data_IF_493912535487
#
_entry.id   IF_493912535487
#
_cell.length_a   1.000
_cell.length_b   1.000
_cell.length_c   1.000
_cell.angle_alpha   90.00
_cell.angle_beta   90.00
_cell.angle_gamma   90.00
#
_symmetry.space_group_name_H-M   'P 1'
#
loop_
_entity.id
_entity.type
_entity.pdbx_description
1 polymer ?
#
# COMPACT_ATOMS: atom_id res chain seq x y z
N UNK A 1 9.99 14.05 1.45
CA UNK A 1 8.46 13.48 1.95
C UNK A 1 8.44 14.09 3.63
N UNK A 2 7.89 15.05 4.03
CA UNK A 2 7.63 15.27 5.61
C UNK A 2 6.40 14.62 6.48
N UNK A 3 6.49 14.01 7.28
CA UNK A 3 5.22 13.13 7.69
C UNK A 3 4.96 13.99 9.61
N UNK A 4 3.89 13.72 9.48
CA UNK A 4 2.91 14.11 10.87
C UNK A 4 2.93 12.75 11.59
N UNK A 5 3.06 11.67 11.85
CA UNK A 5 2.45 10.81 12.08
C UNK A 5 1.65 10.87 13.93
N UNK A 6 0.55 10.46 13.52
CA UNK A 6 -0.56 10.45 14.86
C UNK A 6 0.60 9.85 16.30
N UNK A 7 -0.20 10.28 17.30
CA UNK A 7 0.68 9.43 18.08
C UNK A 7 0.39 7.71 18.75
N UNK A 8 -1.27 7.59 18.21
CA UNK A 8 -1.67 6.17 17.99
C UNK A 8 -0.82 5.64 17.02
N UNK A 9 -0.42 6.23 15.70
CA UNK A 9 0.49 5.41 15.10
C UNK A 9 1.33 4.75 15.22
N UNK A 10 2.12 6.06 16.08
CA UNK A 10 3.75 5.96 16.46
C UNK A 10 3.38 4.41 17.71
N UNK A 11 2.71 4.66 18.95
CA UNK A 11 2.06 3.73 20.04
C UNK A 11 1.96 2.04 19.09
N UNK A 12 1.25 2.09 18.01
CA UNK A 12 1.24 0.55 17.16
C UNK A 12 2.30 0.41 16.45
N UNK A 13 3.04 1.41 15.88
CA UNK A 13 4.03 1.03 15.16
C UNK A 13 5.45 0.34 16.12
N UNK A 14 5.15 1.28 17.62
CA UNK A 14 6.59 0.76 18.55
C UNK A 14 6.18 -0.32 19.20
N UNK A 15 4.23 -0.42 19.41
CA UNK A 15 4.06 -2.16 19.71
C UNK A 15 4.52 -3.67 19.13
N UNK A 16 4.19 -3.06 18.08
CA UNK A 16 3.79 -4.19 17.29
C UNK A 16 4.78 -3.99 15.73
N UNK A 17 5.99 -3.21 16.19
CA UNK A 17 6.58 -3.58 15.18
C UNK A 17 6.36 -3.45 13.54
N UNK A 18 4.97 -3.19 13.65
CA UNK A 18 4.47 -2.94 12.18
C UNK A 18 3.39 -2.05 12.02
N UNK A 19 2.72 -1.48 10.57
CA UNK A 19 1.86 -0.79 10.56
C UNK A 19 1.79 -1.40 8.96
N UNK A 20 0.18 -1.42 8.64
CA UNK A 20 -0.67 -1.82 7.35
C UNK A 20 -1.30 0.06 6.87
N UNK A 21 -0.56 0.69 5.92
CA UNK A 21 -0.43 1.76 5.31
C UNK A 21 -1.33 2.07 4.68
N UNK A 22 -2.52 2.75 3.99
CA UNK A 22 -3.23 2.83 3.33
C UNK A 22 -2.95 4.49 2.81
N UNK A 23 -2.61 4.75 1.26
CA UNK A 23 -2.01 5.70 0.89
C UNK A 23 -2.73 5.77 -0.71
N UNK A 24 -3.67 7.35 -0.75
CA UNK A 24 -4.62 7.27 -1.81
C UNK A 24 -3.68 8.60 -2.58
N UNK A 25 -3.36 8.13 -3.53
CA UNK A 25 -1.96 8.97 -4.09
C UNK A 25 -3.03 10.06 -5.86
N UNK A 26 -2.82 11.30 -6.41
CA UNK A 26 -2.89 11.36 -7.87
C UNK A 26 -2.08 10.39 -8.97
N UNK A 27 -3.10 9.69 -9.90
CA UNK A 27 -1.89 8.78 -10.81
C UNK A 27 -2.27 9.32 -11.67
N UNK A 28 -1.90 10.79 -12.31
CA UNK A 28 -2.16 11.43 -13.87
C UNK A 28 -1.52 10.29 -14.52
N UNK A 29 -2.75 9.85 -15.51
CA UNK A 29 -1.93 8.63 -16.56
C UNK A 29 -1.99 9.45 -18.14
N UNK A 30 -0.96 10.87 -17.35
CA UNK A 30 -0.49 11.50 -19.04
C UNK A 30 1.60 11.60 -18.82
N UNK A 31 2.09 10.71 -20.13
CA UNK A 31 1.83 9.49 -20.35
C UNK A 31 2.07 8.39 -19.19
N UNK A 32 1.76 8.66 -18.06
CA UNK A 32 1.83 7.52 -17.25
C UNK A 32 1.24 6.08 -17.89
N UNK A 33 1.72 4.80 -18.20
CA UNK A 33 0.98 3.60 -18.25
C UNK A 33 0.57 3.06 -17.15
N UNK A 34 -0.87 2.53 -17.66
CA UNK A 34 -1.67 1.76 -16.46
C UNK A 34 -1.26 0.38 -16.49
N UNK A 35 -0.24 0.19 -16.85
CA UNK A 35 0.79 -1.19 -16.77
C UNK A 35 1.01 -1.80 -15.25
N UNK A 36 0.67 -2.70 -14.68
CA UNK A 36 0.85 -2.83 -13.45
C UNK A 36 2.66 -2.52 -12.73
N UNK A 37 3.48 -3.06 -13.83
CA UNK A 37 4.57 -3.11 -13.37
C UNK A 37 4.92 -1.47 -13.47
N UNK A 38 4.40 -0.29 -13.81
CA UNK A 38 4.89 1.26 -13.60
C UNK A 38 4.08 1.29 -12.76
N UNK A 39 2.99 1.11 -12.27
CA UNK A 39 2.43 1.09 -11.11
C UNK A 39 2.90 0.98 -10.02
N UNK A 40 2.99 -0.38 -9.87
CA UNK A 40 3.98 -0.77 -9.22
C UNK A 40 5.48 0.11 -8.74
N UNK A 41 5.97 0.50 -9.52
CA UNK A 41 7.49 1.10 -9.51
C UNK A 41 7.03 2.39 -8.57
N UNK A 42 5.61 3.14 -9.20
CA UNK A 42 5.43 4.54 -8.13
C UNK A 42 5.18 3.86 -6.80
N UNK A 43 4.62 2.83 -6.60
CA UNK A 43 3.58 2.76 -5.34
C UNK A 43 5.27 2.12 -4.10
N UNK A 44 6.63 1.94 -5.27
CA UNK A 44 7.64 1.30 -3.87
C UNK A 44 8.11 2.56 -3.81
N UNK A 45 8.35 3.22 -5.10
CA UNK A 45 9.17 4.72 -4.32
C UNK A 45 8.37 5.34 -3.72
N UNK A 46 6.74 5.40 -3.62
CA UNK A 46 5.69 6.29 -2.40
C UNK A 46 6.49 5.68 -1.01
N UNK A 47 6.44 4.07 -1.02
CA UNK A 47 6.51 3.34 0.28
C UNK A 47 7.55 3.35 0.86
N UNK A 48 8.87 3.77 -0.02
CA UNK A 48 10.24 3.93 0.94
C UNK A 48 10.33 5.15 0.80
N UNK A 49 9.97 6.12 0.23
CA UNK A 49 9.85 7.52 0.41
C UNK A 49 9.34 7.86 2.24
N UNK A 50 8.40 7.14 1.95
CA UNK A 50 6.99 6.85 3.51
C UNK A 50 8.45 6.17 4.55
N UNK A 51 8.65 5.07 4.44
CA UNK A 51 9.38 4.71 5.02
C UNK A 51 10.99 5.47 5.72
N UNK A 52 11.72 5.94 4.66
CA UNK A 52 12.29 6.34 4.63
C UNK A 52 12.19 8.09 6.00
N UNK A 53 11.62 8.51 5.42
CA UNK A 53 10.72 9.78 6.13
C UNK A 53 10.13 9.59 7.73
N UNK A 54 9.52 7.97 7.54
CA UNK A 54 9.03 7.61 9.06
C UNK A 54 10.04 7.38 10.18
N UNK A 55 11.46 6.48 9.45
CA UNK A 55 12.54 6.52 10.33
C UNK A 55 13.09 7.81 10.92
N UNK A 56 13.37 8.67 9.90
CA UNK A 56 13.69 9.95 10.01
C UNK A 56 12.83 10.67 11.26
N UNK A 57 11.72 10.50 11.27
CA UNK A 57 10.88 11.00 12.57
C UNK A 57 11.19 9.98 13.95
N UNK A 58 11.46 8.72 13.99
CA UNK A 58 11.38 7.90 14.92
C UNK A 58 12.83 8.14 15.64
N UNK A 59 13.70 8.26 15.00
CA UNK A 59 15.37 9.09 15.39
C UNK A 59 14.94 10.04 16.18
N UNK A 60 14.27 10.95 15.54
CA UNK A 60 14.56 12.46 16.34
C UNK A 60 13.62 12.04 17.68
N UNK A 61 12.36 11.34 17.49
CA UNK A 61 11.99 11.64 18.34
C UNK A 61 12.61 10.42 19.83
N UNK A 62 13.48 9.32 19.71
CA UNK A 62 14.23 8.68 20.64
C UNK A 62 15.97 9.82 20.63
N UNK A 63 16.05 10.92 20.30
CA UNK A 63 17.28 11.42 20.71
C UNK A 63 16.95 11.57 22.32
N UNK A 64 17.08 11.00 23.46
CA UNK A 64 17.44 11.22 24.53
C UNK A 64 18.90 10.75 24.85
N UNK A 65 19.76 10.87 25.38
CA UNK A 65 21.53 10.39 25.17
C UNK A 65 21.54 9.35 25.69
N UNK A 66 21.68 8.36 24.56
CA UNK A 66 21.84 6.87 25.64
C UNK A 66 22.61 6.19 24.09
N UNK A 67 24.06 5.89 24.58
CA UNK A 67 25.23 5.90 23.35
C UNK A 67 25.31 4.26 23.11
N UNK A 68 23.58 3.71 22.64
CA UNK A 68 23.58 2.40 22.11
C UNK A 68 22.81 2.80 20.86
N UNK A 69 22.98 3.65 19.74
CA UNK A 69 22.18 3.63 18.44
C UNK A 69 22.80 2.34 17.66
N UNK A 70 21.74 1.26 17.85
CA UNK A 70 21.36 0.52 17.14
C UNK A 70 20.65 1.70 15.79
N UNK A 71 21.16 1.73 14.95
CA UNK A 71 20.57 2.53 13.60
C UNK A 71 18.87 1.78 13.36
N UNK A 72 18.28 2.55 13.68
CA UNK A 72 16.70 2.01 13.44
C UNK A 72 16.50 1.97 12.14
N UNK A 73 16.19 0.44 11.18
CA UNK A 73 16.25 0.37 10.09
C UNK A 73 14.52 -0.48 9.98
N UNK A 74 14.05 -0.15 8.52
CA UNK A 74 12.55 -0.50 8.22
C UNK A 74 12.53 -0.91 7.07
N UNK A 75 11.86 -1.52 6.55
CA UNK A 75 11.50 -2.11 5.05
C UNK A 75 9.61 -2.04 4.84
N UNK A 76 9.63 -1.89 3.73
CA UNK A 76 8.48 -1.83 3.13
C UNK A 76 7.93 -2.37 1.86
N UNK A 77 6.61 -3.46 2.26
CA UNK A 77 6.63 -4.49 1.89
C UNK A 77 5.19 -3.98 1.13
N UNK A 78 5.16 -4.08 -0.56
CA UNK A 78 4.09 -3.74 -1.27
C UNK A 78 3.04 -4.68 -1.12
N UNK A 79 1.47 -4.69 -0.76
CA UNK A 79 0.76 -5.33 -0.63
C UNK A 79 -0.39 -5.85 -1.76
N UNK A 80 -0.89 -4.09 -2.33
CA UNK A 80 -1.51 -4.62 -3.46
C UNK A 80 -1.33 -2.58 -4.23
N UNK A 81 -1.88 -2.93 -5.09
CA UNK A 81 -2.26 -1.55 -5.93
C UNK A 81 -3.17 -1.76 -6.64
N UNK A 82 -4.31 -0.67 -6.39
CA UNK A 82 -5.63 -0.28 -7.31
C UNK A 82 -5.16 0.92 -8.33
N UNK A 83 -5.66 0.89 -9.39
CA UNK A 83 -5.79 2.09 -10.01
C UNK A 83 -7.38 2.65 -10.12
N UNK A 84 -7.70 3.51 -10.14
CA UNK A 84 -8.75 4.37 -10.21
C UNK A 84 -9.08 5.53 -11.38
N UNK A 85 -9.30 5.62 -11.75
CA UNK A 85 -9.60 6.59 -13.40
C UNK A 85 -7.72 7.12 -13.48
N UNK A 86 -7.82 8.46 -12.63
CA UNK A 86 -6.66 9.11 -12.14
C UNK A 86 -6.02 9.38 -11.11
N UNK A 87 -6.46 8.44 -10.23
CA UNK A 87 -5.62 7.91 -8.16
C UNK A 87 -5.11 6.47 -8.88
N UNK A 88 -4.04 6.63 -7.75
CA UNK A 88 -3.55 4.94 -7.10
C UNK A 88 -4.39 4.73 -5.98
N UNK A 89 -4.77 4.03 -5.28
CA UNK A 89 -4.40 3.50 -3.88
C UNK A 89 -3.34 2.38 -3.99
N UNK A 90 -2.58 2.77 -2.78
CA UNK A 90 -1.25 2.13 -2.40
C UNK A 90 -1.94 1.41 -0.99
N UNK A 91 -1.61 -0.31 -1.05
CA UNK A 91 -1.89 -1.18 0.25
C UNK A 91 -0.35 -1.59 0.29
N UNK A 92 0.18 -1.28 1.22
CA UNK A 92 1.78 -1.74 1.82
C UNK A 92 2.26 -1.74 3.61
N UNK A 93 2.77 -2.70 3.61
CA UNK A 93 3.08 -2.87 5.28
C UNK A 93 4.61 -2.28 5.16
N UNK A 94 4.72 -1.62 6.53
CA UNK A 94 6.01 -1.13 7.07
C UNK A 94 6.45 -1.47 8.42
N UNK A 95 7.72 -2.72 8.15
CA UNK A 95 8.06 -3.46 8.87
C UNK A 95 9.41 -2.62 9.56
N UNK A 96 9.57 -2.74 10.99
CA UNK A 96 11.24 -2.43 12.02
C UNK A 96 11.43 -3.32 11.50
N UNK A 97 13.21 -3.46 11.68
CA UNK A 97 13.81 -4.45 11.68
C UNK A 97 13.91 -5.63 12.60
N UNK A 98 13.61 -5.06 13.86
CA UNK A 98 13.21 -6.16 14.67
C UNK A 98 11.93 -7.41 14.54
N UNK A 99 11.24 -6.79 13.18
CA UNK A 99 10.20 -8.10 12.74
C UNK A 99 10.68 -9.41 12.05
N UNK A 100 10.13 -10.47 12.93
CA UNK A 100 11.40 -11.44 12.49
C UNK A 100 10.72 -11.97 11.17
N UNK A 101 11.47 -12.60 10.44
CA UNK A 101 10.82 -13.16 9.01
C UNK A 101 9.39 -14.32 8.84
N UNK A 102 8.97 -15.17 9.64
CA UNK A 102 7.81 -15.49 10.08
C UNK A 102 6.68 -14.82 10.59
N UNK A 103 7.13 -13.34 11.82
CA UNK A 103 5.59 -12.71 11.84
C UNK A 103 5.58 -11.96 10.73
N UNK A 104 6.62 -11.37 9.68
CA UNK A 104 5.88 -10.86 8.63
C UNK A 104 5.47 -11.59 7.55
N UNK A 105 5.15 -12.82 7.78
CA UNK A 105 4.63 -13.99 6.78
C UNK A 105 3.58 -13.74 7.35
N UNK A 106 3.51 -14.38 8.34
CA UNK A 106 1.52 -14.14 9.08
C UNK A 106 1.21 -12.70 8.55
N UNK A 107 1.47 -11.46 8.89
CA UNK A 107 1.43 -10.47 8.54
C UNK A 107 0.63 -10.35 7.29
N UNK A 108 1.64 -10.92 6.26
CA UNK A 108 1.40 -11.18 4.92
C UNK A 108 0.15 -11.81 4.24
N UNK A 109 -0.02 -13.19 5.16
CA UNK A 109 -1.22 -13.82 4.85
C UNK A 109 -2.56 -13.09 5.38
N UNK A 110 -2.49 -12.27 6.14
CA UNK A 110 -3.54 -11.47 6.90
C UNK A 110 -4.22 -10.55 6.09
N UNK A 111 -5.08 -10.54 5.96
CA UNK A 111 -5.91 -9.13 5.20
C UNK A 111 -6.64 -8.39 5.78
N UNK A 112 -7.36 -8.43 7.19
CA UNK A 112 -7.81 -8.05 8.41
C UNK A 112 -6.96 -7.36 9.14
N UNK A 113 -6.27 -6.17 8.58
CA UNK A 113 -5.60 -5.47 9.88
C UNK A 113 -6.05 -4.24 9.87
N UNK A 114 -5.52 -3.59 11.57
CA UNK A 114 -5.62 -1.98 11.65
C UNK A 114 -4.94 -0.99 10.17
N UNK A 115 -5.70 -0.43 9.90
CA UNK A 115 -5.53 0.37 8.30
C UNK A 115 -4.77 1.93 9.19
N UNK A 116 -3.64 2.49 8.58
CA UNK A 116 -3.29 3.47 8.93
C UNK A 116 -3.23 4.14 7.73
N UNK A 117 -3.96 5.36 7.50
CA UNK A 117 -4.18 6.34 6.18
C UNK A 117 -3.20 7.62 5.96
N UNK A 118 -2.40 7.19 4.73
CA UNK A 118 -1.50 8.28 4.54
C UNK A 118 -2.14 9.10 3.50
N UNK A 119 -2.91 10.34 4.18
CA UNK A 119 -3.08 11.40 3.40
C UNK A 119 -2.25 12.73 2.99
N UNK A 120 -2.29 13.17 2.17
CA UNK A 120 -1.33 14.36 1.78
C UNK A 120 -1.64 15.88 2.12
N UNK A 121 -0.97 16.69 3.00
CA UNK A 121 -2.05 17.84 3.21
C UNK A 121 -1.27 18.53 1.82
N UNK A 122 -2.16 19.71 1.46
CA UNK A 122 -2.34 20.04 0.57
C UNK A 122 -1.22 20.17 -0.77
N UNK A 123 -0.29 21.09 -1.11
CA UNK A 123 0.98 20.63 -2.17
C UNK A 123 1.85 20.71 -1.87
N UNK A 124 2.54 21.31 -0.43
CA UNK A 124 4.12 21.16 -0.16
C UNK A 124 4.49 19.75 0.79
N UNK A 125 4.11 18.81 0.12
CA UNK A 125 4.68 17.13 0.36
C UNK A 125 4.63 16.86 1.65
N UNK A 126 3.94 17.46 2.36
CA UNK A 126 3.35 17.20 4.14
C UNK A 126 2.82 16.44 3.93
N UNK A 127 2.53 15.15 4.72
CA UNK A 127 1.05 13.88 4.91
C UNK A 127 1.16 13.49 6.44
N UNK A 128 -0.05 13.57 6.87
CA UNK A 128 -0.23 13.32 7.59
C UNK A 128 -0.57 11.59 7.62
N UNK A 129 -0.28 10.71 8.50
CA UNK A 129 -0.89 8.82 9.45
C UNK A 129 -1.33 9.08 10.73
N UNK A 130 -2.41 8.72 9.99
CA UNK A 130 -3.59 8.72 11.19
C UNK A 130 -4.25 7.37 11.44
N UNK A 131 -4.40 6.81 12.20
CA UNK A 131 -5.13 5.36 12.54
C UNK A 131 -6.50 5.81 11.67
N UNK A 132 -7.86 4.99 10.83
CA UNK A 132 -8.52 5.07 10.55
C UNK A 132 -9.19 3.90 10.59
N UNK A 133 -10.04 3.27 11.72
CA UNK A 133 -10.99 2.38 12.42
C UNK A 133 -11.89 2.38 10.92
N UNK A 134 -12.60 3.11 10.90
CA UNK A 134 -13.66 2.61 9.62
C UNK A 134 -13.28 2.27 8.14
N UNK A 135 -11.30 2.27 8.00
CA UNK A 135 -11.09 1.84 6.62
C UNK A 135 -10.82 0.63 6.83
N UNK A 136 -10.66 -0.13 8.52
CA UNK A 136 -10.02 -1.68 8.65
C UNK A 136 -10.96 -2.73 7.49
N UNK A 137 -12.35 -2.74 7.72
CA UNK A 137 -13.24 -3.65 7.24
C UNK A 137 -13.33 -3.24 5.79
N UNK A 138 -13.38 -1.68 5.57
CA UNK A 138 -13.55 -1.61 3.76
C UNK A 138 -12.34 -1.93 2.91
N UNK A 139 -11.14 -1.95 3.72
CA UNK A 139 -9.76 -2.41 2.76
C UNK A 139 -9.63 -3.95 2.78
N UNK A 140 -9.73 -4.60 4.23
CA UNK A 140 -10.24 -5.95 4.23
C UNK A 140 -10.98 -6.69 3.09
N UNK A 141 -11.78 -6.11 2.89
CA UNK A 141 -12.71 -6.23 2.03
C UNK A 141 -12.55 -6.16 0.39
N UNK A 142 -11.72 -5.05 0.42
CA UNK A 142 -11.26 -4.78 -0.92
C UNK A 142 -9.78 -5.34 -1.66
N UNK A 143 -8.78 -6.05 0.13
CA UNK A 143 -7.63 -6.61 -0.94
C UNK A 143 -8.50 -8.36 -0.83
N UNK A 144 -9.65 -8.63 -0.14
CA UNK A 144 -10.33 -10.43 -0.63
C UNK A 144 -11.02 -10.33 -1.80
N UNK A 145 -11.33 -8.83 -2.18
CA UNK A 145 -11.91 -8.92 -3.67
C UNK A 145 -10.72 -8.73 -4.71
N UNK A 146 -9.42 -7.74 -4.67
CA UNK A 146 -8.40 -7.73 -5.41
C UNK A 146 -8.18 -9.79 -5.39
N UNK A 147 -7.93 -10.27 -4.49
CA UNK A 147 -7.24 -11.51 -4.64
C UNK A 147 -8.20 -12.78 -5.38
N UNK A 148 -9.54 -11.86 -5.31
CA UNK A 148 -10.42 -13.01 -6.33
C UNK A 148 -10.32 -12.66 -7.70
N UNK A 149 -10.08 -11.69 -7.77
CA UNK A 149 -10.09 -11.32 -9.42
C UNK A 149 -8.48 -10.70 -9.99
N UNK A 150 -7.10 -10.58 -9.42
CA UNK A 150 -5.77 -11.05 -9.37
C UNK A 150 -5.30 -12.42 -9.18
N UNK A 151 -5.02 -13.38 -10.03
CA UNK A 151 -4.22 -14.59 -10.12
C UNK A 151 -2.77 -14.42 -10.24
N UNK A 152 -2.23 -13.45 -10.18
CA UNK A 152 -1.08 -13.23 -10.60
C UNK A 152 0.00 -13.20 -9.03
N UNK A 153 1.48 -13.26 -8.62
CA UNK A 153 2.14 -13.04 -7.44
C UNK A 153 1.71 -11.59 -6.86
N UNK A 154 1.99 -11.72 -5.76
CA UNK A 154 2.13 -10.23 -5.00
C UNK A 154 3.21 -9.56 -5.37
N UNK A 155 3.02 -7.90 -5.06
CA UNK A 155 1.57 -7.29 -5.10
C UNK A 155 0.56 -7.54 -6.08
N UNK A 156 -0.90 -7.42 -5.61
CA UNK A 156 -2.01 -7.60 -6.41
C UNK A 156 -2.11 -6.51 -7.01
N UNK A 157 -2.76 -6.28 -7.93
CA UNK A 157 -2.91 -5.50 -9.17
C UNK A 157 -4.23 -5.27 -10.07
N UNK A 158 -4.94 -4.23 -9.48
CA UNK A 158 -6.36 -4.23 -10.68
C UNK A 158 -6.51 -2.54 -10.83
N UNK A 159 -6.93 -2.17 -12.57
CA UNK A 159 -7.47 -1.45 -12.90
C UNK A 159 -8.58 -1.23 -13.39
N UNK A 160 -9.49 -0.35 -12.76
CA UNK A 160 -10.97 0.17 -13.02
C UNK A 160 -11.37 -0.02 -14.30
N UNK A 161 -10.51 0.67 -15.16
CA UNK A 161 -10.79 1.16 -16.74
C UNK A 161 -10.29 -0.15 -17.57
N UNK A 162 -9.06 -0.74 -17.03
CA UNK A 162 -8.34 -1.90 -18.20
C UNK A 162 -7.99 -3.12 -17.34
N UNK A 163 -9.25 -3.65 -17.13
CA UNK A 163 -9.19 -5.11 -16.18
C UNK A 163 -7.78 -5.97 -16.62
N UNK A 164 -7.37 -6.18 -15.88
CA UNK A 164 -6.10 -7.23 -15.92
C UNK A 164 -6.66 -8.48 -16.68
N UNK A 165 -5.75 -8.94 -17.49
CA UNK A 165 -5.73 -10.30 -18.41
C UNK A 165 -4.30 -11.13 -17.83
N UNK A 166 -4.95 -12.52 -17.58
CA UNK A 166 -3.43 -13.62 -16.91
C UNK A 166 -3.45 -14.13 -18.40
N UNK A 167 -2.21 -15.11 -18.30
CA UNK A 167 -2.18 -16.14 -19.64
C UNK A 167 -0.67 -16.88 -18.60
N UNK A 168 -1.15 -18.31 -18.61
CA UNK A 168 -0.64 -19.35 -17.87
C UNK A 168 -0.51 -18.53 -16.20
N UNK A 169 -1.29 -17.85 -15.52
CA UNK A 169 -1.08 -17.30 -14.71
C UNK A 169 -0.01 -15.88 -14.66
N UNK A 170 0.24 -15.39 -15.10
CA UNK A 170 0.83 -14.22 -15.71
C UNK A 170 0.26 -12.98 -16.09
N UNK A 171 0.44 -12.00 -15.44
CA UNK A 171 -0.06 -10.90 -15.88
C UNK A 171 0.51 -9.97 -17.23
N UNK A 172 -1.20 -10.38 -18.57
CA UNK A 172 -0.24 -9.51 -19.48
C UNK A 172 -0.95 -8.78 -19.61
N UNK A 173 -0.23 -7.28 -19.86
CA UNK A 173 -0.01 -6.03 -20.15
C UNK A 173 -0.61 -5.09 -21.20
N UNK A 174 -0.20 -6.06 -22.34
CA UNK A 174 -0.15 -5.79 -24.05
C UNK A 174 -1.19 -6.91 -24.85
N UNK A 175 -2.14 -5.93 -25.69
CA UNK A 175 -2.74 -6.71 -26.39
C UNK A 175 -4.03 -7.16 -25.92
N UNK A 176 -5.24 -6.79 -25.50
CA UNK A 176 -6.78 -7.14 -25.11
C UNK A 176 -7.33 -7.26 -26.19
N UNK A 177 -6.50 -6.64 -27.26
CA UNK A 177 -7.32 -7.12 -28.39
C UNK A 177 -7.99 -8.78 -28.90
N UNK A 178 -6.80 -9.47 -28.75
CA UNK A 178 -6.00 -11.14 -28.70
C UNK A 178 -6.88 -12.19 -27.82
N UNK A 179 -7.62 -11.66 -26.63
CA UNK A 179 -7.71 -12.18 -25.82
C UNK A 179 -8.97 -12.00 -25.13
N UNK A 180 -9.98 -12.71 -25.13
CA UNK A 180 -11.35 -12.56 -25.01
C UNK A 180 -11.46 -12.65 -23.62
N UNK A 181 -10.69 -11.79 -22.70
CA UNK A 181 -10.61 -11.63 -21.22
C UNK A 181 -12.19 -11.22 -21.11
N UNK A 182 -12.63 -11.69 -19.79
CA UNK A 182 -14.27 -11.37 -18.92
C UNK A 182 -14.54 -10.29 -19.06
N UNK A 183 -15.61 -10.38 -19.49
CA UNK A 183 -16.08 -8.86 -19.16
C UNK A 183 -16.31 -8.73 -17.73
N UNK A 184 -16.30 -7.89 -17.01
CA UNK A 184 -16.21 -7.81 -15.41
C UNK A 184 -17.79 -8.27 -15.42
N UNK A 185 -17.94 -8.54 -14.24
CA UNK A 185 -19.59 -8.85 -13.49
C UNK A 185 -19.39 -7.41 -12.83
N UNK A 186 -20.53 -6.24 -13.48
CA UNK A 186 -20.64 -5.76 -12.51
C UNK A 186 -20.32 -5.48 -11.02
N UNK A 187 -19.46 -4.41 -10.50
CA UNK A 187 -20.02 -4.28 -8.39
C UNK A 187 -21.38 -4.84 -8.60
N UNK A 188 -21.60 -5.50 -7.31
CA UNK A 188 -22.99 -5.77 -6.74
C UNK A 188 -23.35 -4.09 -6.30
N UNK A 189 -23.76 -4.20 -6.67
CA UNK A 189 -24.42 -2.19 -6.40
C UNK A 189 -24.69 -1.95 -5.12
N UNK A 190 -24.38 -0.84 -4.58
CA UNK A 190 -24.75 -0.06 -3.80
C UNK A 190 -26.32 0.18 -4.51
N UNK A 191 -27.65 -0.41 -4.09
CA UNK A 191 -28.51 -0.02 -3.84
C UNK A 191 -28.47 0.85 -2.50
N UNK A 192 -28.45 2.10 -2.09
CA UNK A 192 -28.87 2.83 -0.98
C UNK A 192 -30.32 3.32 -1.35
#
# INVERSE_FOLDING_TARGET
>A
MQLNVSPVTLAALKADGTIRCLADVKYQPVPASRHSSTAFALARNLAEEFTTALLAQLGHVTATPSNTCKTASAQAQLYAAQLRRNRMLVCFDVFLDHCTPEFRREIDETVARPIHAVTKLGDDNRYQVDRKLPLDARVAREIAWIQEVDKGPRPYFTDDMTPTCYDDGIRVEDNLEDYPCFSPSRRPGHQK
#
